data_IF_068061306691
#
_entry.id   IF_068061306691
#
_cell.length_a   1.000
_cell.length_b   1.000
_cell.length_c   1.000
_cell.angle_alpha   90.00
_cell.angle_beta   90.00
_cell.angle_gamma   90.00
#
_symmetry.space_group_name_H-M   'P 1'
#
loop_
_entity.id
_entity.type
_entity.pdbx_description
1 polymer ?
#
# COMPACT_ATOMS: atom_id res chain seq x y z
N UNK A 1 7.36 21.46 39.17
CA UNK A 1 7.72 20.10 39.48
C UNK A 1 7.26 19.53 38.45
N UNK A 2 8.28 18.74 37.39
CA UNK A 2 8.05 17.53 36.29
C UNK A 2 8.94 16.75 36.27
N UNK A 3 9.63 16.21 37.52
CA UNK A 3 10.36 14.99 37.49
C UNK A 3 9.62 13.89 36.83
N UNK A 4 8.67 13.65 37.11
CA UNK A 4 7.89 12.27 37.23
C UNK A 4 7.87 11.80 35.13
N UNK A 5 7.77 12.86 34.67
CA UNK A 5 7.40 12.39 32.93
C UNK A 5 8.43 11.92 32.12
N UNK A 6 9.65 12.71 32.76
CA UNK A 6 10.97 12.30 31.76
C UNK A 6 11.57 10.92 32.20
N UNK A 7 10.90 10.67 33.01
CA UNK A 7 11.70 8.92 33.49
C UNK A 7 11.18 7.73 33.01
N UNK A 8 9.68 8.35 32.60
CA UNK A 8 8.47 6.97 32.26
C UNK A 8 8.87 7.13 30.53
N UNK A 9 9.40 8.08 30.07
CA UNK A 9 9.52 8.14 28.83
C UNK A 9 10.76 7.53 28.20
N UNK A 10 11.66 8.20 29.03
CA UNK A 10 12.97 7.64 28.69
C UNK A 10 12.95 5.89 28.93
N UNK A 11 12.27 5.32 29.53
CA UNK A 11 11.90 3.83 29.79
C UNK A 11 11.06 3.42 29.05
N UNK A 12 10.37 4.31 28.13
CA UNK A 12 9.46 3.82 26.96
C UNK A 12 10.79 3.16 25.73
N UNK A 13 11.73 5.00 25.62
CA UNK A 13 12.46 4.48 24.47
C UNK A 13 13.45 3.81 24.80
N UNK A 14 13.90 3.51 25.55
CA UNK A 14 14.41 2.25 25.74
C UNK A 14 14.35 0.88 25.97
N UNK A 15 13.08 0.71 26.42
CA UNK A 15 11.94 -0.66 25.83
C UNK A 15 12.71 -0.44 24.37
N UNK A 16 12.23 0.42 23.65
CA UNK A 16 12.09 0.10 21.62
C UNK A 16 13.31 0.21 21.25
N UNK A 17 14.51 0.82 21.86
CA UNK A 17 15.85 0.15 21.53
C UNK A 17 16.25 -0.66 21.45
N UNK A 18 16.00 -1.38 22.98
CA UNK A 18 16.42 -2.63 23.34
C UNK A 18 15.62 -3.98 22.43
N UNK A 19 14.35 -3.95 21.95
CA UNK A 19 13.69 -3.95 20.97
C UNK A 19 14.29 -4.28 19.49
N UNK A 20 14.84 -2.68 18.91
CA UNK A 20 15.82 -2.95 17.71
C UNK A 20 17.23 -3.39 17.85
N UNK A 21 17.74 -3.70 19.54
CA UNK A 21 18.52 -4.51 19.16
C UNK A 21 18.91 -5.74 18.90
N UNK A 22 18.00 -6.61 19.19
CA UNK A 22 17.08 -7.91 18.63
C UNK A 22 16.88 -7.91 16.91
N UNK A 23 16.50 -6.92 16.49
CA UNK A 23 16.08 -7.23 15.15
C UNK A 23 17.59 -7.09 13.69
N UNK A 24 17.12 -7.80 12.86
CA UNK A 24 18.36 -8.42 11.79
C UNK A 24 18.70 -7.06 10.96
N UNK A 25 20.32 -7.04 10.70
CA UNK A 25 20.55 -5.83 10.04
C UNK A 25 19.76 -5.83 9.00
N UNK A 26 19.54 -4.18 8.08
CA UNK A 26 18.98 -3.99 6.59
C UNK A 26 18.26 -3.92 6.74
N UNK A 27 16.84 -3.38 7.71
CA UNK A 27 15.99 -3.17 7.24
C UNK A 27 15.40 -2.12 8.33
N UNK A 28 14.69 -0.78 8.08
CA UNK A 28 13.94 0.31 8.72
C UNK A 28 13.09 0.06 9.71
N UNK A 29 13.56 -0.57 11.23
CA UNK A 29 12.24 -0.43 12.38
C UNK A 29 12.27 0.57 13.14
N UNK A 30 12.58 1.47 12.95
CA UNK A 30 12.79 2.52 13.84
C UNK A 30 13.27 3.99 13.04
N UNK A 31 12.02 5.12 13.14
CA UNK A 31 12.24 6.30 12.40
C UNK A 31 12.51 7.24 13.52
N UNK A 32 13.22 8.10 14.46
CA UNK A 32 13.31 9.14 15.22
C UNK A 32 12.36 10.43 14.38
N UNK A 33 11.33 10.96 15.19
CA UNK A 33 10.25 12.12 14.88
C UNK A 33 10.52 13.05 15.85
N UNK A 34 11.00 14.19 15.01
CA UNK A 34 11.27 15.57 15.92
C UNK A 34 9.88 16.47 15.93
N UNK A 35 9.26 16.85 16.86
CA UNK A 35 7.67 17.50 16.95
C UNK A 35 7.78 18.76 17.06
N UNK A 36 9.39 19.77 17.27
CA UNK A 36 10.00 20.45 17.89
C UNK A 36 11.26 20.85 17.83
N UNK A 37 11.59 21.94 17.52
CA UNK A 37 13.02 22.31 17.28
C UNK A 37 13.95 21.71 18.35
N UNK A 38 14.31 20.42 18.94
CA UNK A 38 14.85 19.96 19.63
C UNK A 38 15.79 19.04 19.13
N UNK A 39 16.98 18.96 19.86
CA UNK A 39 18.09 17.61 19.88
C UNK A 39 17.45 16.28 20.27
N UNK A 40 17.74 15.03 19.33
CA UNK A 40 17.59 13.26 19.79
C UNK A 40 18.39 13.58 21.11
N UNK A 41 17.62 12.98 22.39
CA UNK A 41 18.58 12.74 23.22
C UNK A 41 20.18 11.91 23.48
N UNK A 42 20.97 11.93 24.25
CA UNK A 42 21.97 11.40 24.11
C UNK A 42 22.04 10.19 24.37
N UNK A 43 21.26 8.76 23.91
CA UNK A 43 20.85 7.84 24.26
C UNK A 43 21.71 6.70 23.82
N UNK A 44 21.84 5.56 24.96
CA UNK A 44 22.91 4.29 24.21
C UNK A 44 22.11 3.06 24.66
N UNK A 45 21.59 2.19 23.98
CA UNK A 45 21.43 0.99 24.64
C UNK A 45 22.23 -0.11 23.84
N UNK A 46 22.92 -1.11 24.28
CA UNK A 46 24.20 -2.04 23.74
C UNK A 46 24.59 -1.45 23.01
N UNK A 47 24.68 -1.56 21.38
CA UNK A 47 25.31 -1.12 20.56
C UNK A 47 24.67 0.21 19.59
N UNK A 48 23.11 0.48 19.70
CA UNK A 48 22.60 1.25 19.38
C UNK A 48 22.75 2.76 19.70
N UNK A 49 23.22 3.90 18.71
CA UNK A 49 22.75 5.56 19.77
C UNK A 49 22.02 5.60 18.99
N UNK A 50 21.10 6.71 19.55
CA UNK A 50 20.09 7.15 19.04
C UNK A 50 20.09 7.97 17.94
N UNK A 51 21.52 8.96 18.38
CA UNK A 51 21.78 9.97 17.35
C UNK A 51 22.69 9.70 16.25
N UNK A 52 22.68 8.00 16.11
CA UNK A 52 23.22 7.88 14.81
C UNK A 52 22.28 7.70 13.89
N UNK A 53 20.53 7.88 14.35
CA UNK A 53 19.60 7.82 13.76
C UNK A 53 19.31 9.09 12.52
N UNK A 54 19.19 9.46 11.53
CA UNK A 54 18.48 10.47 11.15
C UNK A 54 17.16 10.28 11.05
N UNK A 55 16.53 12.13 12.37
CA UNK A 55 15.25 12.22 12.68
C UNK A 55 14.59 12.96 11.75
N UNK A 56 13.48 12.49 11.52
CA UNK A 56 12.48 13.37 10.40
C UNK A 56 11.87 14.51 11.44
N UNK A 57 11.84 15.87 10.80
CA UNK A 57 12.07 16.85 11.48
C UNK A 57 10.37 17.56 10.75
N UNK A 58 9.46 16.72 11.79
CA UNK A 58 7.34 17.42 10.97
C UNK A 58 7.29 18.82 10.81
N UNK A 59 8.02 19.48 12.44
CA UNK A 59 7.63 20.84 12.27
C UNK A 59 8.43 21.59 11.40
N UNK A 60 9.11 21.44 10.71
CA UNK A 60 9.66 21.94 9.19
C UNK A 60 8.36 21.79 8.22
N UNK A 61 8.66 22.73 6.95
CA UNK A 61 7.93 22.84 5.85
C UNK A 61 8.73 22.06 5.07
N UNK A 62 7.13 20.99 5.13
CA UNK A 62 6.89 20.12 4.25
C UNK A 62 7.70 18.32 5.28
N UNK A 63 7.77 18.63 6.31
CA UNK A 63 8.53 17.51 7.84
C UNK A 63 7.30 16.43 7.45
N UNK A 64 6.20 16.62 7.85
CA UNK A 64 5.24 15.59 7.11
C UNK A 64 5.13 15.01 6.01
N UNK A 65 5.24 15.70 5.23
CA UNK A 65 5.10 15.00 3.70
C UNK A 65 6.40 13.75 3.42
N UNK A 66 8.10 14.52 3.99
CA UNK A 66 8.97 13.64 3.96
C UNK A 66 8.83 12.19 4.70
N UNK A 67 7.72 12.50 6.54
CA UNK A 67 8.01 11.20 7.14
C UNK A 67 6.95 10.07 6.43
N UNK A 68 6.24 11.00 5.58
CA UNK A 68 5.08 9.90 4.24
C UNK A 68 6.23 9.26 3.36
N UNK A 69 6.67 9.81 2.65
CA UNK A 69 7.64 9.39 1.36
C UNK A 69 8.52 8.66 2.52
N UNK A 70 8.94 8.57 3.40
CA UNK A 70 10.25 7.33 4.05
C UNK A 70 9.35 6.49 4.53
N UNK A 71 8.13 6.48 4.85
CA UNK A 71 7.29 5.38 5.63
C UNK A 71 6.62 4.38 4.69
N UNK A 72 6.80 5.25 3.02
CA UNK A 72 6.48 4.61 1.71
C UNK A 72 7.20 3.94 1.05
N UNK A 73 8.99 4.76 1.17
CA UNK A 73 10.04 4.13 1.23
C UNK A 73 10.60 3.00 1.03
N UNK A 74 10.34 2.86 2.38
CA UNK A 74 11.29 1.60 3.59
C UNK A 74 10.30 0.51 3.38
N UNK A 75 9.02 0.64 2.95
CA UNK A 75 8.09 -0.60 2.84
C UNK A 75 8.73 -0.77 1.23
N UNK A 76 9.43 -1.61 0.95
CA UNK A 76 9.39 -2.48 -0.63
C UNK A 76 7.96 -2.53 -0.64
N UNK A 77 7.10 -2.08 -1.65
CA UNK A 77 5.81 -2.30 -2.02
C UNK A 77 4.80 -1.94 -0.70
N UNK A 78 5.02 -1.19 0.04
CA UNK A 78 3.14 -0.91 0.67
C UNK A 78 2.48 -1.03 -0.56
N UNK A 79 2.07 -2.38 -1.07
CA UNK A 79 0.54 -2.79 -1.40
C UNK A 79 -0.12 -1.47 -0.43
N UNK A 80 -0.82 -0.79 -0.58
CA UNK A 80 -1.98 -0.54 0.56
C UNK A 80 -3.14 -1.93 0.79
N UNK A 81 -2.98 -2.38 1.82
CA UNK A 81 -3.73 -3.54 1.95
C UNK A 81 -5.10 -2.49 2.39
N UNK A 82 -5.74 -1.92 0.85
CA UNK A 82 -6.85 -1.83 0.61
C UNK A 82 -7.88 -2.54 1.25
N UNK A 83 -8.67 -1.92 2.67
CA UNK A 83 -9.72 -2.72 3.23
C UNK A 83 -10.80 -2.73 2.10
N UNK A 84 -10.87 -4.36 2.32
CA UNK A 84 -12.01 -5.54 1.58
C UNK A 84 -12.74 -3.85 0.67
N UNK A 85 -13.66 -3.38 1.59
CA UNK A 85 -14.53 -2.42 1.45
C UNK A 85 -14.50 -1.39 0.57
N UNK A 86 -13.40 -0.57 0.80
CA UNK A 86 -12.53 0.41 0.24
C UNK A 86 -12.03 -0.04 -2.04
N UNK A 87 -11.37 -1.24 -1.59
CA UNK A 87 -11.49 -1.80 -2.51
C UNK A 87 -12.28 -2.14 -3.40
N UNK A 88 -13.26 -2.90 -3.49
CA UNK A 88 -15.17 -2.91 -3.73
C UNK A 88 -15.26 -1.62 -4.17
N UNK A 89 -15.50 -0.43 -3.46
CA UNK A 89 -16.00 0.63 -3.89
C UNK A 89 -15.06 1.01 -4.98
N UNK A 90 -13.70 1.23 -4.94
CA UNK A 90 -12.49 1.51 -5.65
C UNK A 90 -13.33 0.51 -7.72
N UNK A 91 -13.15 -0.45 -7.28
CA UNK A 91 -13.87 -1.46 -8.59
C UNK A 91 -15.16 -0.74 -8.84
N UNK A 92 -16.10 -0.77 -8.14
CA UNK A 92 -17.73 -0.04 -8.65
C UNK A 92 -17.28 1.16 -9.18
N UNK A 93 -17.03 2.09 -8.59
CA UNK A 93 -16.43 3.37 -9.08
C UNK A 93 -15.85 3.62 -10.63
N UNK A 94 -14.56 2.61 -10.93
CA UNK A 94 -14.19 2.25 -12.35
C UNK A 94 -14.73 1.41 -13.28
N UNK A 95 -15.66 0.14 -12.56
CA UNK A 95 -16.62 -0.14 -13.59
C UNK A 95 -17.73 0.83 -14.04
N UNK A 96 -18.33 1.85 -13.30
CA UNK A 96 -19.63 3.11 -13.75
C UNK A 96 -19.13 3.98 -13.92
N UNK A 97 -17.71 4.06 -14.32
CA UNK A 97 -17.16 5.44 -15.11
C UNK A 97 -16.77 4.82 -16.11
N UNK A 98 -16.72 3.62 -16.85
CA UNK A 98 -16.00 2.67 -17.61
C UNK A 98 -14.58 2.46 -17.99
N UNK A 99 -14.28 2.49 -17.01
CA UNK A 99 -12.35 2.10 -16.39
C UNK A 99 -12.00 1.36 -16.48
N UNK A 100 -12.60 -0.28 -17.29
CA UNK A 100 -12.19 -0.91 -17.02
C UNK A 100 -10.88 -1.58 -16.90
N UNK A 101 -9.81 -0.61 -18.07
CA UNK A 101 -8.25 -1.11 -17.51
C UNK A 101 -7.63 -0.52 -16.39
N UNK A 102 -8.53 0.28 -15.52
CA UNK A 102 -7.83 0.42 -14.16
C UNK A 102 -8.30 -0.11 -13.01
N UNK A 103 -9.60 -0.58 -13.18
CA UNK A 103 -10.18 -1.94 -12.32
C UNK A 103 -9.66 -3.21 -12.56
N UNK A 104 -8.58 -3.66 -13.99
CA UNK A 104 -8.01 -4.76 -14.14
C UNK A 104 -6.40 -4.59 -13.26
N UNK A 105 -6.10 -3.25 -13.52
CA UNK A 105 -5.33 -3.02 -12.87
C UNK A 105 -4.87 -2.97 -11.24
N UNK A 106 -6.16 -2.33 -10.80
CA UNK A 106 -6.66 -2.68 -9.15
C UNK A 106 -6.68 -3.93 -9.00
N UNK A 107 -7.38 -4.46 -9.47
CA UNK A 107 -7.36 -6.30 -9.43
C UNK A 107 -6.06 -7.21 -8.96
N UNK A 108 -4.90 -6.54 -10.19
CA UNK A 108 -3.55 -7.50 -10.47
C UNK A 108 -3.03 -7.03 -9.24
N UNK A 109 -3.35 -5.21 -8.88
CA UNK A 109 -1.98 -5.21 -7.61
C UNK A 109 -2.71 -5.64 -6.41
N UNK A 110 -3.82 -6.01 -6.06
CA UNK A 110 -4.79 -6.45 -4.90
C UNK A 110 -3.82 -8.17 -4.79
N UNK A 111 -4.45 -9.11 -6.01
CA UNK A 111 -4.36 -10.74 -5.84
C UNK A 111 -2.83 -11.46 -5.90
N UNK A 112 -2.11 -9.93 -6.76
CA UNK A 112 -0.34 -10.74 -6.50
C UNK A 112 0.25 -10.76 -5.45
N UNK A 113 -0.54 -10.53 -4.19
CA UNK A 113 0.34 -10.44 -2.77
C UNK A 113 -0.79 -11.67 -1.61
N UNK A 114 -1.99 -11.51 -2.09
CA UNK A 114 -3.30 -12.19 -0.92
C UNK A 114 -3.30 -13.37 -1.62
N UNK A 115 -3.56 -13.23 -2.99
CA UNK A 115 -4.32 -14.89 -4.13
C UNK A 115 -3.73 -15.09 -4.72
N UNK A 116 -2.58 -15.06 -5.03
CA UNK A 116 -1.23 -16.30 -6.29
C UNK A 116 -2.41 -16.98 -7.27
N UNK A 117 -3.35 -17.69 -7.17
CA UNK A 117 -4.43 -18.87 -7.59
C UNK A 117 -4.95 -17.58 -8.33
N UNK A 118 -5.45 -16.50 -7.67
CA UNK A 118 -6.58 -15.68 -8.61
C UNK A 118 -5.89 -14.81 -9.42
N UNK A 119 -4.51 -15.03 -9.61
CA UNK A 119 -3.73 -13.67 -10.62
C UNK A 119 -3.68 -13.49 -12.02
N UNK A 120 -3.65 -15.55 -12.22
CA UNK A 120 -4.12 -15.89 -13.56
C UNK A 120 -4.97 -15.27 -14.20
N UNK A 121 -6.34 -15.50 -13.30
CA UNK A 121 -7.68 -15.04 -13.70
C UNK A 121 -7.67 -13.67 -14.40
N UNK A 122 -7.06 -12.90 -13.14
CA UNK A 122 -6.68 -11.35 -13.72
C UNK A 122 -6.44 -11.06 -14.79
N UNK A 123 -4.98 -11.97 -15.20
CA UNK A 123 -4.35 -11.81 -16.49
C UNK A 123 -5.15 -12.31 -17.76
N UNK A 124 -5.72 -13.30 -17.44
CA UNK A 124 -6.91 -13.85 -18.91
C UNK A 124 -7.92 -12.43 -19.36
N UNK A 125 -8.17 -12.32 -18.31
CA UNK A 125 -9.35 -10.99 -18.18
C UNK A 125 -8.49 -9.72 -18.75
N UNK A 126 -7.78 -9.39 -18.50
CA UNK A 126 -6.55 -8.36 -19.36
C UNK A 126 -6.23 -8.64 -20.36
N UNK A 127 -6.19 -9.82 -21.05
CA UNK A 127 -5.56 -10.03 -22.19
C UNK A 127 -6.67 -10.53 -22.53
N UNK A 128 -8.13 -11.13 -22.48
CA UNK A 128 -9.33 -10.41 -23.06
C UNK A 128 -9.77 -9.09 -23.44
N UNK A 129 -9.46 -8.21 -22.50
CA UNK A 129 -9.87 -6.67 -22.58
C UNK A 129 -9.19 -5.98 -24.18
N UNK A 130 -7.93 -6.40 -23.90
CA UNK A 130 -6.87 -5.91 -24.65
C UNK A 130 -7.64 -6.33 -26.28
N UNK A 131 -7.75 -7.84 -26.00
CA UNK A 131 -8.17 -8.37 -27.34
C UNK A 131 -9.20 -7.68 -28.08
N UNK A 132 -10.17 -7.43 -27.40
CA UNK A 132 -11.49 -6.71 -27.28
C UNK A 132 -11.12 -5.52 -28.17
N UNK A 133 -10.97 -4.95 -27.35
CA UNK A 133 -10.51 -3.09 -27.67
C UNK A 133 -9.80 -3.23 -29.04
N UNK A 134 -9.12 -3.95 -29.20
CA UNK A 134 -8.02 -4.07 -30.44
C UNK A 134 -9.03 -4.53 -31.69
N UNK A 135 -10.11 -5.48 -31.55
CA UNK A 135 -11.25 -6.37 -32.57
C UNK A 135 -11.90 -4.75 -32.67
N UNK A 136 -12.25 -4.06 -31.91
CA UNK A 136 -13.03 -2.74 -32.05
C UNK A 136 -12.45 -1.87 -32.45
N UNK A 137 -11.38 -1.57 -32.41
CA UNK A 137 -10.42 -0.44 -33.38
C UNK A 137 -10.08 -0.83 -34.50
N UNK A 138 -10.13 -2.06 -34.79
CA UNK A 138 -9.63 -2.10 -36.27
C UNK A 138 -11.07 -2.84 -37.13
N UNK A 139 -12.54 -2.50 -36.32
CA UNK A 139 -13.59 -2.90 -37.15
C UNK A 139 -13.99 -4.36 -37.59
N UNK A 140 -13.22 -5.08 -36.66
CA UNK A 140 -13.21 -6.14 -36.95
C UNK A 140 -14.81 -6.57 -36.16
N UNK A 141 -15.03 -6.32 -35.31
CA UNK A 141 -16.19 -6.82 -34.66
C UNK A 141 -17.25 -4.93 -34.46
N UNK A 142 -18.76 -5.18 -34.21
CA UNK A 142 -19.47 -4.39 -34.22
C UNK A 142 -19.61 -3.29 -32.85
N UNK A 143 -20.30 -2.79 -33.10
CA UNK A 143 -20.10 -1.57 -31.64
C UNK A 143 -21.41 -2.60 -30.48
N UNK A 144 -22.26 -2.84 -31.02
CA UNK A 144 -22.80 -4.27 -30.54
C UNK A 144 -22.28 -5.46 -29.59
N UNK A 145 -21.58 -5.99 -30.41
CA UNK A 145 -20.60 -7.07 -29.88
C UNK A 145 -19.49 -6.59 -29.50
N UNK A 146 -18.76 -5.31 -29.50
CA UNK A 146 -18.40 -4.92 -28.79
C UNK A 146 -18.95 -4.94 -26.98
N UNK A 147 -19.89 -3.96 -27.11
CA UNK A 147 -20.63 -3.97 -25.53
C UNK A 147 -21.19 -4.85 -24.88
N UNK A 148 -21.11 -5.87 -25.58
CA UNK A 148 -22.03 -7.24 -25.05
C UNK A 148 -20.52 -8.36 -24.61
N UNK A 149 -19.37 -8.55 -25.42
CA UNK A 149 -18.22 -8.65 -24.60
C UNK A 149 -17.77 -7.95 -23.28
N UNK A 150 -17.59 -6.04 -23.36
CA UNK A 150 -17.04 -5.43 -22.85
C UNK A 150 -18.31 -5.69 -21.14
N UNK A 151 -19.52 -5.86 -21.31
CA UNK A 151 -20.26 -6.22 -20.05
C UNK A 151 -20.26 -7.60 -19.32
N UNK A 152 -19.61 -8.34 -20.64
CA UNK A 152 -19.35 -9.85 -19.76
C UNK A 152 -18.09 -9.75 -18.78
N UNK A 153 -16.89 -9.06 -19.61
CA UNK A 153 -15.94 -8.96 -18.71
C UNK A 153 -15.76 -8.61 -17.14
N UNK A 154 -16.80 -6.75 -17.30
CA UNK A 154 -17.19 -6.14 -16.32
C UNK A 154 -18.01 -7.10 -15.33
N UNK A 155 -18.59 -8.26 -15.94
CA UNK A 155 -19.44 -8.98 -15.01
C UNK A 155 -18.21 -9.72 -13.75
N UNK A 156 -17.62 -10.54 -14.80
CA UNK A 156 -16.63 -11.60 -14.66
C UNK A 156 -15.23 -10.52 -13.59
N UNK A 157 -15.32 -9.58 -13.54
CA UNK A 157 -14.49 -8.34 -12.21
C UNK A 157 -14.94 -8.41 -11.00
N UNK A 158 -16.63 -7.96 -11.69
CA UNK A 158 -17.43 -7.73 -10.31
C UNK A 158 -17.08 -9.66 -9.74
N UNK A 159 -17.64 -10.60 -10.60
CA UNK A 159 -17.40 -11.69 -9.28
C UNK A 159 -16.19 -12.05 -8.69
N UNK A 160 -15.50 -11.94 -9.71
CA UNK A 160 -13.59 -11.95 -9.35
C UNK A 160 -13.98 -10.75 -7.57
N UNK A 161 -14.16 -10.10 -7.64
CA UNK A 161 -14.44 -8.83 -6.55
C UNK A 161 -14.81 -9.10 -5.40
N UNK A 162 -15.86 -10.58 -5.67
CA UNK A 162 -17.06 -11.21 -4.42
C UNK A 162 -16.31 -11.96 -4.19
N UNK A 163 -16.08 -12.83 -5.00
CA UNK A 163 -14.99 -14.34 -4.60
C UNK A 163 -13.73 -14.13 -3.29
N UNK A 164 -13.01 -12.78 -3.73
CA UNK A 164 -11.85 -12.06 -2.89
C UNK A 164 -12.47 -11.86 -1.31
N UNK A 165 -13.95 -11.72 -1.40
CA UNK A 165 -14.82 -11.61 0.10
C UNK A 165 -14.36 -13.23 0.99
N UNK A 166 -14.97 -14.58 0.24
CA UNK A 166 -14.99 -15.83 0.57
C UNK A 166 -14.04 -16.16 1.19
N UNK A 167 -12.40 -16.15 0.99
CA UNK A 167 -11.38 -17.03 2.01
C UNK A 167 -10.54 -16.25 2.78
N UNK A 168 -11.38 -15.78 3.88
CA UNK A 168 -9.96 -15.07 4.69
C UNK A 168 -11.15 -15.25 6.31
#
# INVERSE_FOLDING_TARGET
QSVSKSGALQKELRTALSELEKKAPGEVYFIPVLIEATELPDLTMGTIHLRDYQAVKVYEEKGVQKLIDQLQSQNGVVKPVVKKDVLKQMLHNHIAEDRITAALELLRNATGASHPERRNDVILLSARHITLERHYNRGIIRREEHLLEKNKIMYALLELAEQLDGDL
#
